data_IF_987148563327
#
_entry.id   IF_987148563327
#
_cell.length_a   1.000
_cell.length_b   1.000
_cell.length_c   1.000
_cell.angle_alpha   90.00
_cell.angle_beta   90.00
_cell.angle_gamma   90.00
#
_symmetry.space_group_name_H-M   'P 1'
#
loop_
_entity.id
_entity.type
_entity.pdbx_description
1 polymer ?
#
# COMPACT_ATOMS: atom_id res chain seq x y z
N UNK A 1 -32.20 17.94 -11.26
CA UNK A 1 -31.89 16.55 -10.67
C UNK A 1 -32.09 16.94 -9.26
N UNK A 2 -33.16 16.39 -8.50
CA UNK A 2 -32.90 16.37 -7.14
C UNK A 2 -31.62 15.58 -6.35
N UNK A 3 -30.71 16.56 -5.80
CA UNK A 3 -29.97 16.29 -4.56
C UNK A 3 -30.72 15.16 -3.93
N UNK A 4 -30.20 13.87 -3.68
CA UNK A 4 -30.66 13.33 -2.60
C UNK A 4 -30.08 13.40 -0.96
N UNK A 5 -30.52 13.77 -0.40
CA UNK A 5 -30.21 14.19 1.14
C UNK A 5 -29.06 12.49 1.50
N UNK A 6 -28.08 13.26 1.89
CA UNK A 6 -26.86 12.42 2.51
C UNK A 6 -27.40 11.59 3.35
N UNK A 7 -27.26 10.14 3.18
CA UNK A 7 -27.69 9.36 4.38
C UNK A 7 -27.09 9.88 5.74
N UNK A 8 -27.55 9.63 6.82
CA UNK A 8 -26.48 9.87 7.89
C UNK A 8 -25.59 9.62 8.36
N UNK A 9 -24.98 7.96 7.61
CA UNK A 9 -23.89 7.39 7.75
C UNK A 9 -22.66 8.33 7.17
N UNK A 10 -22.82 8.71 6.07
CA UNK A 10 -22.19 9.88 4.65
C UNK A 10 -21.73 10.99 5.82
N UNK A 11 -22.89 11.49 6.33
CA UNK A 11 -22.51 13.14 7.10
C UNK A 11 -21.75 12.64 8.25
N UNK A 12 -22.34 11.58 9.03
CA UNK A 12 -21.21 11.11 10.08
C UNK A 12 -19.34 10.76 9.24
N UNK A 13 -19.19 10.24 8.72
CA UNK A 13 -18.20 9.76 7.87
C UNK A 13 -17.30 10.76 7.56
N UNK A 14 -17.92 12.06 6.94
CA UNK A 14 -17.47 13.05 6.34
C UNK A 14 -16.76 13.73 7.46
N UNK A 15 -17.60 13.86 8.85
CA UNK A 15 -17.19 14.76 9.88
C UNK A 15 -16.01 14.02 10.73
N UNK A 16 -16.03 12.63 10.34
CA UNK A 16 -14.91 11.39 10.99
C UNK A 16 -13.59 12.29 10.33
N UNK A 17 -13.74 12.22 9.11
CA UNK A 17 -12.61 12.65 8.14
C UNK A 17 -12.68 14.00 8.32
N UNK A 18 -13.19 15.23 8.85
CA UNK A 18 -13.05 16.52 9.00
C UNK A 18 -13.37 17.09 7.43
N UNK A 19 -14.77 16.31 6.86
CA UNK A 19 -14.82 16.79 5.53
C UNK A 19 -13.22 17.23 4.43
N UNK A 20 -12.49 16.34 4.56
CA UNK A 20 -11.70 15.84 3.44
C UNK A 20 -12.30 14.85 2.08
N UNK A 21 -11.57 15.70 1.36
CA UNK A 21 -12.82 14.22 0.22
C UNK A 21 -12.25 12.74 0.70
N UNK A 22 -13.40 11.67 0.84
CA UNK A 22 -13.63 10.53 1.14
C UNK A 22 -13.19 9.61 0.44
N UNK A 23 -13.27 10.26 -0.89
CA UNK A 23 -12.70 9.75 -2.13
C UNK A 23 -11.44 9.62 -1.66
N UNK A 24 -10.40 10.88 -1.64
CA UNK A 24 -8.80 10.74 -1.22
C UNK A 24 -8.43 10.10 0.33
N UNK A 25 -9.35 10.26 1.41
CA UNK A 25 -9.03 9.58 2.61
C UNK A 25 -9.21 8.41 2.94
N UNK A 26 -9.81 7.87 2.09
CA UNK A 26 -10.43 6.25 2.10
C UNK A 26 -10.06 5.55 0.77
N UNK A 27 -9.18 6.30 -0.33
CA UNK A 27 -8.50 5.48 -1.04
C UNK A 27 -7.79 3.91 -1.70
N UNK A 28 -7.51 3.87 -0.36
CA UNK A 28 -6.89 2.45 -0.57
C UNK A 28 -8.27 1.44 -0.55
N UNK A 29 -9.44 1.66 -0.53
CA UNK A 29 -10.84 1.32 -0.63
C UNK A 29 -12.02 1.48 -1.66
N UNK A 30 -11.25 1.95 -2.83
CA UNK A 30 -11.89 2.37 -3.98
C UNK A 30 -12.51 1.02 -4.51
N UNK A 31 -13.74 1.46 -4.97
CA UNK A 31 -14.13 0.00 -5.11
C UNK A 31 -15.17 -0.55 -4.22
N UNK A 32 -15.03 -0.26 -2.81
CA UNK A 32 -15.58 -0.51 -1.73
C UNK A 32 -17.58 -0.10 -1.68
N UNK A 33 -18.86 -0.38 -1.81
CA UNK A 33 -19.38 0.40 -0.81
C UNK A 33 -19.11 0.76 0.76
N UNK A 34 -18.57 2.00 0.92
CA UNK A 34 -18.49 2.59 2.10
C UNK A 34 -19.89 1.44 2.92
N UNK A 35 -20.88 2.54 2.89
CA UNK A 35 -21.94 2.82 3.26
C UNK A 35 -22.78 1.27 3.26
N UNK A 36 -22.54 0.40 2.26
CA UNK A 36 -22.98 -0.39 1.98
C UNK A 36 -22.24 -1.48 3.86
N UNK A 37 -21.45 -1.38 4.05
CA UNK A 37 -20.56 -2.33 4.85
C UNK A 37 -20.28 -1.64 6.28
N UNK A 38 -20.82 -0.39 6.17
CA UNK A 38 -20.37 0.23 7.93
C UNK A 38 -22.04 0.66 8.28
N UNK A 39 -22.31 -0.67 9.09
CA UNK A 39 -23.69 -0.05 9.62
C UNK A 39 -23.48 0.87 10.83
N UNK A 40 -23.60 2.43 10.61
CA UNK A 40 -22.77 3.45 11.57
C UNK A 40 -25.08 3.66 11.87
N UNK A 41 -24.97 3.65 13.28
CA UNK A 41 -25.94 3.75 14.26
C UNK A 41 -25.91 5.02 15.25
N UNK A 42 -26.76 5.81 15.47
CA UNK A 42 -26.98 6.94 17.14
C UNK A 42 -27.36 5.84 18.49
N UNK A 43 -26.32 5.85 19.03
CA UNK A 43 -26.48 5.45 20.11
C UNK A 43 -27.12 6.17 21.32
N UNK A 44 -27.41 7.40 20.98
CA UNK A 44 -27.73 8.60 21.99
C UNK A 44 -27.34 9.52 21.58
N UNK A 45 -28.19 10.83 22.16
CA UNK A 45 -27.21 12.13 22.01
C UNK A 45 -26.26 12.76 21.02
N UNK A 46 -26.15 12.27 19.76
CA UNK A 46 -24.94 12.68 18.88
C UNK A 46 -23.97 12.33 19.17
N UNK A 47 -23.91 10.56 19.41
CA UNK A 47 -22.81 9.45 19.47
C UNK A 47 -23.05 8.69 18.71
N UNK A 48 -22.31 8.25 18.01
CA UNK A 48 -22.06 7.07 16.73
C UNK A 48 -21.68 6.04 17.08
N UNK A 49 -21.78 4.70 16.61
CA UNK A 49 -21.32 3.47 16.76
C UNK A 49 -21.44 2.89 15.19
N UNK A 50 -20.62 1.87 14.96
CA UNK A 50 -20.43 1.06 13.87
C UNK A 50 -20.78 -0.31 14.29
N UNK A 51 -21.56 -1.29 13.60
CA UNK A 51 -21.48 -3.18 14.10
C UNK A 51 -20.20 -3.24 13.46
N UNK A 52 -19.15 -3.93 14.79
CA UNK A 52 -17.86 -4.34 14.60
C UNK A 52 -18.67 -5.76 13.30
N UNK A 53 -17.28 -5.85 12.23
CA UNK A 53 -17.82 -7.05 11.83
C UNK A 53 -17.80 -8.66 11.85
N UNK A 54 -17.04 -8.56 12.93
CA UNK A 54 -16.60 -10.15 13.15
C UNK A 54 -16.82 -10.16 14.30
N UNK A 55 -17.12 -9.44 15.31
CA UNK A 55 -17.85 -9.56 16.45
C UNK A 55 -19.48 -9.39 16.34
N UNK A 56 -20.00 -8.40 15.75
CA UNK A 56 -21.16 -8.20 15.98
C UNK A 56 -21.03 -7.06 17.31
N UNK A 57 -20.85 -6.87 17.91
CA UNK A 57 -20.25 -5.60 19.36
C UNK A 57 -20.72 -4.29 18.28
N UNK A 58 -21.26 -3.19 19.24
CA UNK A 58 -21.04 -1.81 18.82
C UNK A 58 -19.88 -1.16 19.13
N UNK A 59 -19.15 -0.53 18.33
CA UNK A 59 -18.07 0.60 17.82
C UNK A 59 -18.31 1.62 17.68
N UNK A 60 -18.08 2.13 19.42
CA UNK A 60 -17.74 3.85 19.21
C UNK A 60 -16.88 4.48 17.90
N UNK A 61 -17.59 5.28 17.32
CA UNK A 61 -16.70 6.14 15.86
C UNK A 61 -17.09 7.73 16.16
N UNK A 62 -17.75 8.18 16.78
CA UNK A 62 -18.14 9.63 16.45
C UNK A 62 -18.60 10.55 17.39
N UNK A 63 -18.60 11.43 18.26
CA UNK A 63 -18.97 11.97 19.43
C UNK A 63 -19.05 13.20 18.79
N UNK A 64 -20.43 14.20 18.46
CA UNK A 64 -20.53 15.40 18.19
C UNK A 64 -20.68 16.36 18.91
N UNK A 65 -20.88 16.04 20.15
CA UNK A 65 -20.54 17.11 21.57
C UNK A 65 -18.97 17.25 21.67
N UNK A 66 -17.99 16.66 20.94
CA UNK A 66 -16.83 16.84 21.81
C UNK A 66 -16.05 17.07 20.18
N UNK A 67 -17.19 16.74 18.79
CA UNK A 67 -16.50 17.17 17.49
C UNK A 67 -15.06 15.72 17.41
N UNK A 68 -15.53 14.73 18.01
CA UNK A 68 -14.15 13.48 17.94
C UNK A 68 -14.49 12.34 17.12
N UNK A 69 -13.58 11.93 16.54
CA UNK A 69 -13.91 10.76 15.48
C UNK A 69 -12.91 9.81 16.06
N UNK A 70 -12.78 8.64 15.58
CA UNK A 70 -12.04 7.27 15.00
C UNK A 70 -11.71 7.10 13.76
N UNK A 71 -11.18 7.41 13.10
CA UNK A 71 -10.75 7.26 11.67
C UNK A 71 -10.16 6.17 11.27
N UNK A 72 -9.24 5.43 12.39
CA UNK A 72 -8.48 4.36 12.02
C UNK A 72 -9.79 3.34 12.54
N UNK A 73 -10.65 2.97 13.44
CA UNK A 73 -11.97 1.79 13.57
C UNK A 73 -12.53 1.92 12.00
N UNK A 74 -12.74 3.02 11.51
CA UNK A 74 -13.28 2.92 9.95
C UNK A 74 -12.54 2.26 9.44
N UNK A 75 -11.19 2.66 9.27
CA UNK A 75 -10.20 1.85 8.16
C UNK A 75 -10.00 0.45 8.92
N UNK A 76 -9.57 -0.32 10.19
CA UNK A 76 -9.82 -1.46 10.46
C UNK A 76 -11.06 -2.10 10.28
N UNK A 77 -12.51 -1.72 10.17
CA UNK A 77 -13.78 -2.40 9.57
C UNK A 77 -13.53 -2.47 8.08
N UNK A 78 -12.98 -1.63 7.14
CA UNK A 78 -13.12 -1.47 6.15
C UNK A 78 -12.00 -2.98 5.55
N UNK A 79 -10.87 -2.71 6.28
CA UNK A 79 -9.73 -4.09 6.29
C UNK A 79 -10.66 -5.49 6.53
N UNK A 80 -11.52 -5.43 7.74
CA UNK A 80 -11.97 -6.86 7.75
C UNK A 80 -12.95 -7.47 6.63
N UNK A 81 -13.89 -6.26 6.19
CA UNK A 81 -14.19 -6.59 5.26
C UNK A 81 -13.72 -7.14 3.62
N UNK A 82 -12.26 -6.78 3.72
CA UNK A 82 -11.46 -6.29 2.16
C UNK A 82 -10.94 -7.55 2.51
N UNK A 83 -10.64 -8.30 4.07
CA UNK A 83 -9.80 -10.06 4.08
C UNK A 83 -11.08 -10.46 3.94
N UNK A 84 -12.04 -10.46 4.34
CA UNK A 84 -13.46 -11.95 4.11
C UNK A 84 -13.77 -11.60 2.62
N UNK A 85 -14.05 -10.59 2.04
CA UNK A 85 -14.50 -10.91 0.91
C UNK A 85 -13.95 -10.73 -0.27
N UNK A 86 -12.88 -9.81 -0.68
CA UNK A 86 -12.08 -9.65 -1.37
C UNK A 86 -10.82 -11.07 -1.09
N UNK A 87 -10.02 -10.93 -0.39
CA UNK A 87 -8.63 -12.13 -0.03
C UNK A 87 -9.42 -13.25 0.43
N UNK A 88 -10.87 -13.48 0.95
CA UNK A 88 -11.61 -15.11 1.09
C UNK A 88 -10.66 -15.37 2.60
N UNK A 89 -10.27 -14.43 3.08
CA UNK A 89 -10.15 -15.02 4.73
C UNK A 89 -11.36 -15.34 5.62
N UNK A 90 -11.47 -16.34 6.28
CA UNK A 90 -12.77 -17.03 6.59
C UNK A 90 -12.99 -15.94 8.19
N UNK A 91 -13.69 -15.47 8.76
CA UNK A 91 -13.82 -14.36 9.81
C UNK A 91 -12.88 -15.49 11.41
N UNK A 92 -12.90 -16.51 11.47
CA UNK A 92 -12.85 -17.28 12.19
C UNK A 92 -11.46 -17.73 12.26
N UNK A 93 -10.50 -17.20 11.26
CA UNK A 93 -8.88 -16.96 10.91
C UNK A 93 -8.29 -15.40 10.88
N UNK A 94 -9.54 -14.43 11.68
CA UNK A 94 -8.84 -13.25 11.50
C UNK A 94 -9.31 -12.83 13.06
N UNK A 95 -8.55 -11.94 13.65
CA UNK A 95 -8.79 -11.61 14.91
C UNK A 95 -8.60 -10.40 15.07
N UNK A 96 -8.98 -9.32 16.25
CA UNK A 96 -8.60 -7.74 16.16
C UNK A 96 -7.97 -7.28 17.58
N UNK A 97 -7.16 -6.13 17.63
CA UNK A 97 -6.71 -5.75 18.99
C UNK A 97 -6.00 -6.86 19.90
N UNK A 98 -5.17 -7.42 19.01
CA UNK A 98 -4.25 -9.04 19.89
C UNK A 98 -3.16 -8.44 20.20
N UNK A 99 -2.92 -8.59 21.73
CA UNK A 99 -1.98 -8.11 21.96
C UNK A 99 -0.14 -8.78 21.42
N UNK A 100 0.44 -7.79 21.51
CA UNK A 100 2.06 -8.05 21.04
C UNK A 100 2.73 -8.83 22.04
N UNK A 101 3.31 -9.76 22.21
CA UNK A 101 4.26 -10.49 22.66
C UNK A 101 5.91 -10.34 22.74
N UNK A 102 6.78 -9.85 22.99
CA UNK A 102 8.15 -9.57 22.77
C UNK A 102 8.76 -10.13 23.95
N UNK A 103 9.28 -11.31 23.99
CA UNK A 103 9.37 -12.62 25.01
C UNK A 103 8.83 -12.89 25.65
N UNK A 104 9.07 -12.15 26.93
CA UNK A 104 8.54 -12.55 28.63
C UNK A 104 7.96 -11.85 28.81
N UNK A 105 7.95 -10.34 28.08
CA UNK A 105 7.27 -9.37 28.26
C UNK A 105 5.51 -9.17 27.52
N UNK A 106 4.59 -8.70 28.13
CA UNK A 106 3.35 -8.85 27.89
C UNK A 106 3.43 -6.93 27.52
N UNK A 107 4.05 -6.60 26.18
CA UNK A 107 3.66 -5.39 25.97
C UNK A 107 2.17 -4.77 25.73
N UNK A 108 1.66 -3.48 26.57
CA UNK A 108 0.54 -3.06 26.17
C UNK A 108 -0.12 -2.35 24.90
N UNK A 109 0.77 -2.74 23.97
CA UNK A 109 0.66 -2.46 22.32
C UNK A 109 0.19 -3.59 21.71
N UNK A 110 -0.89 -3.59 21.17
CA UNK A 110 -2.38 -4.47 20.55
C UNK A 110 -1.91 -3.99 18.62
N UNK A 111 -1.93 -4.97 18.09
CA UNK A 111 -1.90 -4.71 16.73
C UNK A 111 -3.54 -4.84 16.65
N UNK A 112 -3.76 -4.20 15.59
CA UNK A 112 -5.41 -3.91 15.18
C UNK A 112 -6.10 -4.98 14.76
N UNK A 113 -5.27 -5.87 12.79
CA UNK A 113 -5.94 -6.81 12.64
C UNK A 113 -4.70 -8.31 12.84
N UNK A 114 -4.95 -9.73 13.14
CA UNK A 114 -4.30 -10.49 13.47
C UNK A 114 -4.98 -11.71 12.21
N UNK A 115 -4.60 -11.81 10.80
CA UNK A 115 -4.53 -13.00 10.14
C UNK A 115 -4.12 -14.06 10.85
N UNK A 116 -4.28 -15.45 10.98
CA UNK A 116 -4.37 -16.51 11.13
C UNK A 116 -3.81 -17.67 10.20
N UNK A 117 -2.83 -18.34 10.03
CA UNK A 117 -2.70 -19.64 9.30
C UNK A 117 -3.93 -20.62 9.39
N UNK A 118 -3.97 -21.40 8.07
CA UNK A 118 -5.10 -22.33 8.58
C UNK A 118 -5.13 -23.17 9.96
N UNK A 119 -3.94 -23.01 10.78
CA UNK A 119 -3.94 -23.57 12.20
C UNK A 119 -5.26 -22.89 13.30
N UNK A 120 -5.46 -21.55 12.53
CA UNK A 120 -5.90 -20.73 13.90
C UNK A 120 -5.03 -20.26 14.99
N UNK A 121 -3.69 -20.39 14.97
CA UNK A 121 -3.00 -20.32 15.88
C UNK A 121 -1.75 -19.36 15.65
N UNK A 122 -0.89 -19.91 14.37
CA UNK A 122 -0.03 -19.00 14.08
C UNK A 122 -0.49 -18.21 13.18
N UNK A 123 0.32 -16.60 13.67
CA UNK A 123 0.12 -15.48 13.12
C UNK A 123 0.38 -15.45 11.59
N UNK A 124 -0.29 -14.81 10.30
CA UNK A 124 0.01 -15.28 9.59
C UNK A 124 0.11 -13.80 8.31
N UNK A 125 -0.59 -12.51 8.90
CA UNK A 125 -0.46 -11.25 8.39
C UNK A 125 -0.88 -10.72 9.63
N UNK A 126 -0.33 -9.69 9.93
CA UNK A 126 -0.88 -8.52 10.96
C UNK A 126 -0.95 -7.12 10.34
N UNK A 127 -2.13 -6.25 10.61
CA UNK A 127 -2.23 -4.86 10.12
C UNK A 127 -2.49 -3.97 10.99
N UNK A 128 -1.57 -2.96 11.00
CA UNK A 128 -1.88 -1.84 12.03
C UNK A 128 -2.45 -0.66 11.34
N UNK A 129 -3.47 -0.39 11.49
CA UNK A 129 -4.25 1.12 11.04
C UNK A 129 -3.81 2.26 11.51
N UNK A 130 -3.86 2.99 10.86
CA UNK A 130 -3.54 4.73 11.24
C UNK A 130 -4.37 5.17 10.93
N UNK A 131 -4.86 6.77 11.50
CA UNK A 131 -5.57 7.80 10.88
C UNK A 131 -4.96 7.89 9.39
N UNK A 132 -5.34 8.66 8.57
CA UNK A 132 -5.02 9.54 7.11
C UNK A 132 -3.89 10.49 7.27
N UNK A 133 -4.00 11.33 8.49
CA UNK A 133 -2.98 11.91 8.99
C UNK A 133 -2.02 11.42 9.21
N UNK A 134 -1.51 10.09 9.78
CA UNK A 134 -0.25 9.48 10.01
C UNK A 134 0.50 9.02 8.98
N UNK A 135 2.05 9.86 8.88
CA UNK A 135 2.76 8.51 8.26
C UNK A 135 4.08 7.75 8.51
N UNK A 136 3.66 8.00 9.86
CA UNK A 136 5.05 6.72 10.42
C UNK A 136 4.40 5.44 11.44
N UNK A 137 5.00 4.88 11.46
CA UNK A 137 4.50 3.13 11.92
C UNK A 137 5.01 1.97 11.03
N UNK A 138 5.97 2.16 10.05
CA UNK A 138 6.65 1.37 9.53
C UNK A 138 7.42 0.29 10.08
N UNK A 139 8.57 0.80 10.82
CA UNK A 139 9.06 0.56 12.23
C UNK A 139 8.07 -0.34 13.13
N UNK A 140 7.46 0.52 13.80
CA UNK A 140 6.55 -0.22 14.35
C UNK A 140 6.22 -1.72 13.95
N UNK A 141 5.66 -1.76 13.05
CA UNK A 141 4.87 -2.50 11.96
C UNK A 141 6.28 -4.00 11.60
N UNK A 142 7.20 -3.44 11.49
CA UNK A 142 8.51 -4.42 11.48
C UNK A 142 9.01 -4.79 12.83
N UNK A 143 8.68 -4.13 14.22
CA UNK A 143 8.89 -4.52 15.48
C UNK A 143 7.59 -5.84 15.75
N UNK A 144 6.51 -5.50 15.22
CA UNK A 144 5.69 -6.57 15.28
C UNK A 144 5.97 -7.99 14.72
N UNK A 145 6.10 -7.54 13.77
CA UNK A 145 6.72 -8.88 12.83
C UNK A 145 7.13 -9.97 13.10
N UNK A 146 8.77 -9.44 13.62
CA UNK A 146 9.65 -9.82 14.28
C UNK A 146 9.34 -10.55 15.97
N UNK A 147 8.51 -9.92 16.58
CA UNK A 147 7.61 -10.04 17.89
C UNK A 147 6.94 -11.84 17.57
N UNK A 148 6.25 -11.36 16.67
CA UNK A 148 5.09 -12.46 16.64
C UNK A 148 5.39 -13.22 16.07
N UNK A 149 6.30 -12.99 14.60
CA UNK A 149 7.13 -14.05 13.99
C UNK A 149 5.99 -14.60 12.85
N UNK A 150 5.30 -13.67 12.36
CA UNK A 150 4.15 -13.52 10.97
C UNK A 150 5.08 -13.11 9.79
N UNK A 151 4.63 -13.73 9.13
CA UNK A 151 5.25 -13.56 7.24
C UNK A 151 5.14 -12.39 6.53
N UNK A 152 4.18 -11.68 7.01
CA UNK A 152 3.49 -10.24 6.41
C UNK A 152 2.74 -9.45 7.21
N UNK A 153 3.16 -7.77 7.03
CA UNK A 153 3.15 -6.88 8.00
C UNK A 153 2.33 -5.50 6.82
N UNK A 154 1.14 -5.34 7.46
CA UNK A 154 0.73 -4.40 6.57
C UNK A 154 0.27 -2.83 7.44
N UNK A 155 0.76 -2.29 7.18
CA UNK A 155 0.67 -0.64 7.34
C UNK A 155 -0.10 0.01 6.64
N UNK A 156 -1.20 0.55 7.30
CA UNK A 156 -2.34 1.03 6.43
C UNK A 156 -3.27 2.59 7.04
N UNK A 157 -3.15 3.62 6.26
CA UNK A 157 -3.56 4.56 6.86
C UNK A 157 -5.57 5.47 6.57
N UNK A 158 -5.67 4.29 5.18
CA UNK A 158 -6.52 4.78 4.57
C UNK A 158 -6.74 5.43 2.90
N UNK A 159 -5.30 5.84 3.01
CA UNK A 159 -4.54 6.15 1.72
C UNK A 159 -4.36 5.75 1.24
N UNK A 160 -2.98 4.98 1.61
CA UNK A 160 -1.33 4.62 1.52
C UNK A 160 -2.08 2.88 2.26
N UNK A 161 -1.21 2.32 1.50
CA UNK A 161 -0.89 1.22 1.95
C UNK A 161 0.92 0.66 1.87
N UNK A 162 1.30 -0.12 3.13
CA UNK A 162 2.48 -0.60 2.75
C UNK A 162 2.67 -2.09 3.00
N UNK A 163 3.10 -3.19 1.99
CA UNK A 163 2.78 -4.49 2.66
C UNK A 163 4.09 -5.35 2.74
N UNK A 164 5.15 -5.18 4.02
CA UNK A 164 6.17 -6.22 3.80
C UNK A 164 6.27 -7.75 4.22
N UNK A 165 7.25 -7.83 3.66
CA UNK A 165 7.57 -9.24 3.69
C UNK A 165 8.62 -9.50 3.90
N UNK A 166 8.44 -10.39 5.34
CA UNK A 166 9.97 -11.15 5.62
C UNK A 166 10.01 -12.44 5.46
N UNK A 167 11.11 -12.56 4.28
CA UNK A 167 11.51 -13.61 3.87
C UNK A 167 12.43 -14.54 4.71
N UNK A 168 13.50 -13.86 5.48
CA UNK A 168 14.02 -14.46 6.77
C UNK A 168 14.00 -14.39 7.79
N UNK A 169 14.26 -14.66 9.38
CA UNK A 169 13.64 -14.66 10.41
C UNK A 169 13.89 -13.46 11.10
N UNK A 170 14.65 -12.50 10.52
CA UNK A 170 15.51 -11.08 10.89
C UNK A 170 15.54 -9.97 9.67
N UNK A 171 15.34 -10.51 8.41
CA UNK A 171 15.12 -9.04 7.21
C UNK A 171 14.02 -9.11 7.07
N UNK A 172 13.37 -7.68 7.31
CA UNK A 172 12.21 -7.14 7.00
C UNK A 172 12.38 -5.94 5.99
N UNK A 173 12.93 -6.26 4.88
CA UNK A 173 12.96 -4.97 4.48
C UNK A 173 12.68 -4.99 2.32
N UNK A 174 11.86 -6.53 2.49
CA UNK A 174 11.04 -6.80 1.04
C UNK A 174 9.31 -6.05 1.19
N UNK A 175 8.81 -6.19 0.33
CA UNK A 175 7.42 -5.88 -0.05
C UNK A 175 7.00 -6.86 -0.67
N UNK A 176 5.23 -6.51 -1.18
CA UNK A 176 4.64 -7.27 -1.88
C UNK A 176 3.85 -6.62 -2.46
N UNK A 177 3.29 -6.70 -3.76
CA UNK A 177 2.85 -6.01 -4.68
C UNK A 177 1.07 -5.81 -3.90
N UNK A 178 0.75 -7.28 -3.43
CA UNK A 178 -0.82 -7.58 -2.89
C UNK A 178 -0.46 -8.39 -1.97
N UNK A 179 -2.15 -8.32 -1.11
CA UNK A 179 -2.00 -9.70 -0.05
C UNK A 179 -2.31 -10.85 -0.76
N UNK A 180 -1.23 -12.20 -0.25
CA UNK A 180 -2.07 -13.45 -1.21
C UNK A 180 -3.87 -13.52 -0.71
N UNK A 181 -4.20 -14.55 -1.61
CA UNK A 181 -5.71 -14.85 -0.93
C UNK A 181 -5.37 -15.75 -0.37
N UNK A 182 -6.80 -16.80 0.52
CA UNK A 182 -6.75 -17.51 1.72
C UNK A 182 -6.29 -18.89 1.03
N UNK A 183 -6.04 -19.11 -0.22
CA UNK A 183 -6.10 -20.23 -0.99
C UNK A 183 -4.63 -20.04 -1.88
N UNK A 184 -4.05 -18.98 -1.75
CA UNK A 184 -2.55 -18.79 -2.01
C UNK A 184 -1.29 -18.63 -1.65
N UNK A 185 -0.09 -19.09 -1.92
CA UNK A 185 0.54 -19.02 -1.03
C UNK A 185 1.36 -17.35 -1.64
N UNK A 186 2.55 -17.11 -0.98
CA UNK A 186 3.13 -15.94 -1.62
C UNK A 186 4.00 -16.04 -2.73
N UNK A 187 4.41 -17.26 -2.84
CA UNK A 187 5.16 -17.61 -3.77
C UNK A 187 4.06 -17.55 -5.49
N UNK A 188 3.05 -18.03 -5.22
CA UNK A 188 1.65 -18.28 -6.17
C UNK A 188 1.50 -16.42 -6.41
N UNK A 189 1.41 -15.38 -5.62
CA UNK A 189 1.41 -14.17 -5.66
C UNK A 189 2.68 -13.77 -6.47
N UNK A 190 3.50 -14.27 -6.29
CA UNK A 190 5.13 -13.52 -7.17
C UNK A 190 5.35 -14.07 -8.31
N UNK A 191 5.11 -15.35 -8.31
CA UNK A 191 4.49 -15.99 -9.48
C UNK A 191 3.67 -15.55 -10.80
N UNK A 192 2.66 -15.20 -10.43
CA UNK A 192 1.48 -14.77 -10.88
C UNK A 192 1.85 -14.16 -12.29
N UNK A 193 1.25 -14.36 -13.25
CA UNK A 193 1.32 -13.31 -14.63
C UNK A 193 0.53 -12.39 -14.30
N UNK A 194 1.25 -10.92 -14.65
CA UNK A 194 0.37 -9.71 -14.28
C UNK A 194 0.03 -9.15 -15.75
N UNK A 195 -1.54 -8.98 -16.15
CA UNK A 195 -2.00 -8.12 -17.23
C UNK A 195 -1.78 -6.62 -17.18
N UNK A 196 -1.92 -5.57 -18.46
CA UNK A 196 -1.74 -4.14 -18.10
C UNK A 196 -2.96 -3.73 -17.39
N UNK A 197 -4.49 -4.78 -17.38
CA UNK A 197 -5.40 -4.30 -16.72
C UNK A 197 -5.50 -4.91 -15.07
N UNK A 198 -4.33 -5.47 -14.82
CA UNK A 198 -4.67 -5.98 -13.05
C UNK A 198 -3.82 -4.68 -12.47
N UNK A 199 -3.31 -4.09 -13.10
CA UNK A 199 -2.74 -2.71 -12.28
C UNK A 199 -3.96 -1.85 -12.21
N UNK A 200 -4.46 -0.98 -11.22
CA UNK A 200 -4.95 -0.45 -10.63
C UNK A 200 -4.97 1.24 -11.41
N UNK A 201 -5.76 1.46 -12.17
CA UNK A 201 -6.26 3.32 -12.79
C UNK A 201 -6.71 4.21 -11.56
N UNK A 202 -5.97 3.74 -10.17
CA UNK A 202 -6.35 4.55 -9.25
C UNK A 202 -5.73 6.04 -9.00
N UNK A 203 -6.12 7.00 -8.84
CA UNK A 203 -5.67 8.36 -8.98
C UNK A 203 -4.33 8.76 -7.63
N UNK A 204 -3.48 7.34 -7.95
CA UNK A 204 -2.62 7.41 -6.82
C UNK A 204 -1.96 8.51 -7.04
N UNK A 205 -1.40 9.45 -6.32
CA UNK A 205 -0.29 10.10 -5.95
C UNK A 205 1.12 9.40 -5.80
N UNK A 206 1.40 9.58 -6.95
CA UNK A 206 2.40 9.04 -7.53
C UNK A 206 3.79 9.69 -6.64
N UNK A 207 3.76 10.93 -5.75
CA UNK A 207 4.42 11.04 -4.99
C UNK A 207 4.70 10.60 -3.67
N UNK A 208 3.13 10.14 -3.27
CA UNK A 208 2.79 9.37 -1.68
C UNK A 208 3.73 8.09 -1.87
N UNK A 209 3.79 7.21 -3.69
CA UNK A 209 4.68 6.01 -3.94
C UNK A 209 5.91 6.23 -3.62
N UNK A 210 6.75 7.42 -4.12
CA UNK A 210 7.95 7.84 -3.78
C UNK A 210 7.93 8.25 -2.76
N UNK A 211 7.56 8.79 -2.10
CA UNK A 211 7.80 8.91 -0.49
C UNK A 211 8.02 7.70 0.27
N UNK A 212 7.27 6.60 0.12
CA UNK A 212 7.36 5.22 0.49
C UNK A 212 8.64 4.48 -0.18
N UNK A 213 8.78 4.72 -1.24
CA UNK A 213 9.78 4.39 -1.62
C UNK A 213 11.59 4.75 -1.15
N UNK A 214 11.30 6.20 -0.43
CA UNK A 214 12.45 6.98 0.08
C UNK A 214 12.84 6.16 1.80
N UNK A 215 11.68 6.00 2.01
CA UNK A 215 11.28 5.41 3.40
C UNK A 215 12.06 4.40 3.75
N UNK A 216 11.45 3.37 2.62
CA UNK A 216 11.89 2.10 2.66
C UNK A 216 13.48 1.99 2.30
N UNK A 217 13.59 2.44 1.42
CA UNK A 217 15.05 2.37 1.07
C UNK A 217 16.01 3.28 0.39
N UNK A 218 15.75 4.04 -0.46
CA UNK A 218 16.62 5.06 -1.22
C UNK A 218 17.21 5.71 -0.46
N UNK A 219 16.74 6.41 0.98
CA UNK A 219 17.33 7.01 1.82
C UNK A 219 19.09 6.68 1.58
N UNK A 220 18.78 5.19 2.10
CA UNK A 220 19.72 4.41 2.53
C UNK A 220 20.79 3.70 1.57
N UNK A 221 20.45 3.46 0.06
CA UNK A 221 20.80 3.07 -1.27
C UNK A 221 22.16 3.53 -1.27
N UNK A 222 22.37 4.79 -1.29
CA UNK A 222 23.86 5.27 -1.50
C UNK A 222 23.58 5.97 -2.63
N UNK A 223 22.49 6.16 -3.49
CA UNK A 223 22.42 6.41 -5.18
C UNK A 223 21.84 7.77 -5.14
N UNK A 224 21.35 8.49 -6.28
CA UNK A 224 20.90 9.02 -6.31
C UNK A 224 19.33 9.21 -7.22
N UNK A 225 18.44 9.26 -5.49
CA UNK A 225 17.03 8.76 -5.60
C UNK A 225 16.18 9.70 -6.52
N UNK A 226 16.74 10.93 -7.18
CA UNK A 226 15.67 11.31 -8.55
C UNK A 226 16.27 10.25 -9.72
N UNK A 227 17.78 10.25 -9.93
CA UNK A 227 18.17 9.85 -11.27
C UNK A 227 17.41 7.71 -10.95
N UNK A 228 17.22 7.53 -10.23
CA UNK A 228 17.03 5.77 -9.71
C UNK A 228 15.48 5.65 -9.96
N UNK A 229 14.61 6.31 -9.48
CA UNK A 229 13.32 6.70 -9.92
C UNK A 229 13.09 7.45 -11.18
N UNK A 230 13.40 8.36 -11.66
CA UNK A 230 13.23 8.40 -13.31
C UNK A 230 13.21 7.54 -13.76
N UNK A 231 14.23 6.76 -13.81
CA UNK A 231 14.95 5.07 -14.73
C UNK A 231 13.91 4.29 -14.64
N UNK A 232 13.36 3.97 -13.36
CA UNK A 232 11.92 3.13 -13.11
C UNK A 232 10.60 3.77 -13.40
N UNK A 233 10.75 4.74 -13.53
CA UNK A 233 9.51 5.03 -14.48
C UNK A 233 9.41 4.72 -15.92
N UNK A 234 10.30 5.28 -15.90
CA UNK A 234 10.97 5.00 -17.86
C UNK A 234 10.54 3.63 -18.09
N UNK A 235 11.30 3.04 -17.53
CA UNK A 235 10.79 1.15 -17.62
C UNK A 235 9.36 0.96 -17.74
N UNK A 236 9.06 1.67 -17.05
CA UNK A 236 8.01 0.90 -16.84
C UNK A 236 6.28 1.84 -17.35
N UNK A 237 6.86 2.66 -18.26
CA UNK A 237 5.97 3.24 -19.48
C UNK A 237 6.15 2.56 -20.38
N UNK A 238 7.28 1.86 -20.44
CA UNK A 238 7.86 1.00 -21.86
C UNK A 238 7.11 -0.03 -21.56
N UNK A 239 6.97 -0.74 -20.78
CA UNK A 239 6.63 -2.07 -20.53
C UNK A 239 5.07 -2.13 -20.64
N UNK A 240 4.46 -1.17 -19.52
CA UNK A 240 3.00 -0.74 -19.73
C UNK A 240 2.65 -0.23 -21.30
N UNK A 241 3.15 0.24 -22.10
CA UNK A 241 3.06 0.77 -23.49
C UNK A 241 2.99 -0.68 -24.47
N UNK A 242 3.92 -1.32 -24.23
CA UNK A 242 4.37 -2.55 -25.13
C UNK A 242 3.38 -3.78 -24.90
N UNK A 243 3.05 -3.70 -23.60
CA UNK A 243 2.04 -4.56 -22.79
C UNK A 243 0.29 -4.32 -23.82
N UNK A 244 0.23 -2.98 -23.73
CA UNK A 244 -1.03 -2.76 -23.81
C UNK A 244 -1.08 -2.53 -25.69
N UNK A 245 -0.15 -2.36 -26.11
CA UNK A 245 -0.28 -1.72 -27.87
C UNK A 245 0.02 -2.84 -28.57
N UNK A 246 1.47 -3.68 -28.03
CA UNK A 246 1.74 -4.68 -28.72
C UNK A 246 1.95 -6.52 -28.58
N UNK A 247 1.87 -6.68 -26.99
CA UNK A 247 1.77 -7.83 -26.28
C UNK A 247 0.41 -8.99 -26.62
N UNK A 248 0.44 -9.80 -27.00
CA UNK A 248 -1.04 -10.60 -27.36
C UNK A 248 -1.89 -10.86 -25.96
N UNK A 249 -1.60 -11.07 -25.48
CA UNK A 249 -1.92 -11.33 -23.65
C UNK A 249 -1.89 -10.52 -22.79
N UNK A 250 -1.67 -9.15 -23.07
CA UNK A 250 -1.14 -7.51 -22.24
C UNK A 250 -0.13 -7.92 -21.00
N UNK A 251 0.66 -9.18 -21.04
CA UNK A 251 1.66 -9.46 -19.65
C UNK A 251 2.13 -8.01 -19.86
N UNK A 252 2.18 -7.85 -18.35
CA UNK A 252 3.31 -6.61 -18.09
C UNK A 252 4.55 -7.44 -17.53
N UNK A 253 5.91 -6.73 -17.73
CA UNK A 253 6.90 -7.47 -17.35
C UNK A 253 7.79 -6.59 -16.22
N UNK A 254 7.26 -5.83 -15.25
CA UNK A 254 7.80 -4.77 -14.91
C UNK A 254 6.73 -5.26 -13.24
N UNK A 255 7.45 -6.08 -12.85
CA UNK A 255 6.98 -6.53 -11.68
C UNK A 255 8.04 -7.26 -10.83
N UNK A 256 7.80 -7.43 -9.52
CA UNK A 256 8.19 -8.00 -8.59
C UNK A 256 8.12 -9.51 -9.09
N UNK A 257 9.50 -9.82 -8.88
CA UNK A 257 9.92 -11.61 -9.22
C UNK A 257 10.24 -12.00 -7.56
N UNK A 258 10.09 -13.51 -7.51
CA UNK A 258 10.48 -14.36 -6.13
C UNK A 258 12.17 -13.94 -6.00
N UNK A 259 13.07 -13.97 -7.52
CA UNK A 259 14.34 -14.04 -7.26
C UNK A 259 14.54 -12.15 -7.16
N UNK A 260 15.51 -11.79 -6.58
CA UNK A 260 15.52 -10.24 -6.76
C UNK A 260 16.60 -9.92 -8.13
N UNK A 261 17.28 -10.90 -8.22
CA UNK A 261 18.48 -11.25 -8.97
C UNK A 261 17.78 -11.23 -10.55
N UNK A 262 16.36 -11.73 -10.59
CA UNK A 262 15.72 -11.94 -12.14
C UNK A 262 14.59 -10.92 -12.03
N UNK A 263 14.47 -9.98 -10.99
CA UNK A 263 13.35 -8.50 -11.17
C UNK A 263 14.90 -7.71 -11.44
N UNK A 264 15.99 -7.93 -11.10
CA UNK A 264 16.97 -6.13 -11.37
C UNK A 264 17.07 -6.87 -12.86
N UNK A 265 17.43 -7.80 -13.44
CA UNK A 265 17.77 -8.28 -14.66
C UNK A 265 16.49 -8.11 -15.57
N UNK A 266 14.83 -8.04 -15.40
CA UNK A 266 13.92 -7.85 -16.53
C UNK A 266 13.64 -6.27 -16.58
N UNK A 267 13.49 -5.92 -15.79
CA UNK A 267 13.91 -4.57 -15.17
C UNK A 267 14.68 -3.69 -15.89
N UNK A 268 15.86 -3.71 -15.62
CA UNK A 268 17.28 -3.05 -16.43
C UNK A 268 17.11 -3.42 -18.06
N UNK A 269 16.92 -4.57 -18.01
CA UNK A 269 16.30 -5.07 -19.81
C UNK A 269 15.01 -3.88 -20.09
N UNK A 270 14.47 -3.50 -19.93
CA UNK A 270 12.78 -2.83 -19.92
C UNK A 270 13.56 -1.17 -20.04
N UNK A 271 14.40 -0.72 -19.06
CA UNK A 271 15.26 0.66 -19.18
C UNK A 271 15.76 0.58 -20.62
N UNK A 272 16.80 -0.27 -20.77
CA UNK A 272 17.46 -0.51 -21.83
C UNK A 272 16.74 -0.18 -23.49
N UNK A 273 15.46 -1.14 -23.14
CA UNK A 273 14.46 -1.05 -24.33
C UNK A 273 14.08 0.61 -24.17
N UNK A 274 13.80 0.93 -23.40
CA UNK A 274 13.06 2.07 -23.00
C UNK A 274 13.81 3.62 -23.65
N UNK A 275 15.11 3.03 -23.29
CA UNK A 275 16.23 4.15 -23.99
C UNK A 275 16.74 4.50 -25.62
N UNK A 276 16.14 3.15 -25.85
CA UNK A 276 16.30 2.70 -27.37
C UNK A 276 14.97 3.54 -27.85
N UNK A 277 13.52 3.40 -27.12
CA UNK A 277 13.04 3.82 -28.03
C UNK A 277 12.47 5.47 -27.93
N UNK A 278 12.77 6.07 -26.35
CA UNK A 278 12.61 7.14 -26.72
C UNK A 278 14.48 7.95 -26.15
N UNK A 279 15.37 7.98 -26.62
CA UNK A 279 16.59 8.15 -27.12
C UNK A 279 16.20 9.84 -26.39
N UNK A 280 18.08 10.51 -25.67
CA UNK A 280 17.91 11.87 -25.71
C UNK A 280 17.81 12.00 -24.11
N UNK A 281 17.00 10.83 -22.99
CA UNK A 281 16.91 11.88 -21.79
C UNK A 281 17.90 10.79 -21.31
N UNK A 282 18.53 9.63 -21.28
CA UNK A 282 19.45 8.71 -20.72
C UNK A 282 20.75 8.30 -21.89
N UNK A 283 21.98 8.05 -21.36
CA UNK A 283 22.90 7.69 -22.00
C UNK A 283 22.63 6.12 -22.37
N UNK A 284 22.82 5.66 -23.93
CA UNK A 284 22.90 4.15 -23.92
C UNK A 284 23.31 3.30 -23.24
N UNK A 285 24.30 3.67 -22.07
CA UNK A 285 25.48 2.99 -21.46
C UNK A 285 24.80 2.95 -20.31
N UNK A 286 23.92 3.65 -19.70
CA UNK A 286 23.10 3.94 -17.94
C UNK A 286 22.52 2.31 -17.97
N UNK A 287 22.45 2.42 -16.59
CA UNK A 287 22.30 1.00 -15.89
C UNK A 287 21.24 1.86 -14.96
N UNK A 288 20.25 1.07 -14.32
CA UNK A 288 20.00 0.58 -12.94
C UNK A 288 20.90 0.66 -11.68
N UNK A 289 21.29 1.79 -10.90
CA UNK A 289 22.17 1.60 -10.16
C UNK A 289 21.66 0.93 -8.24
N UNK A 290 20.84 0.69 -8.09
CA UNK A 290 19.95 -0.25 -6.76
C UNK A 290 20.51 -1.52 -7.36
N UNK A 291 20.77 -1.97 -5.88
CA UNK A 291 21.22 -3.60 -5.44
C UNK A 291 19.74 -4.32 -5.85
N UNK A 292 20.10 -5.52 -6.56
CA UNK A 292 18.85 -6.51 -6.49
C UNK A 292 17.59 -6.38 -5.84
N UNK A 293 18.46 -6.55 -4.69
CA UNK A 293 17.33 -6.55 -3.14
C UNK A 293 16.43 -5.15 -2.83
N UNK A 294 17.41 -4.21 -2.86
CA UNK A 294 16.51 -2.70 -3.23
C UNK A 294 16.08 -2.43 -4.04
N UNK A 295 16.32 -2.60 -5.40
CA UNK A 295 15.32 -2.76 -6.31
C UNK A 295 14.02 -3.63 -6.21
N UNK A 296 14.14 -4.78 -5.94
CA UNK A 296 13.11 -5.74 -5.88
C UNK A 296 11.74 -5.13 -4.95
N UNK A 297 12.19 -4.16 -3.88
CA UNK A 297 11.46 -3.47 -2.66
C UNK A 297 10.78 -2.37 -3.61
N UNK A 298 11.69 -1.89 -4.16
CA UNK A 298 10.87 -0.22 -5.16
C UNK A 298 9.80 -0.99 -6.10
N UNK A 299 10.28 -2.07 -6.96
CA UNK A 299 9.43 -2.71 -8.04
C UNK A 299 8.32 -2.48 -7.39
N UNK A 300 8.19 -3.87 -6.11
CA UNK A 300 7.00 -4.11 -5.30
C UNK A 300 5.92 -2.88 -5.11
N UNK A 301 7.07 -1.41 -4.80
CA UNK A 301 5.64 -0.53 -4.75
C UNK A 301 5.42 0.12 -5.69
N UNK A 302 6.13 0.21 -6.84
CA UNK A 302 5.63 0.71 -7.97
C UNK A 302 4.80 -0.13 -9.21
N UNK A 303 5.01 -1.65 -8.94
CA UNK A 303 4.32 -2.67 -10.18
C UNK A 303 2.43 -2.08 -9.56
N UNK A 304 2.06 -1.49 -8.60
CA UNK A 304 0.50 -1.93 -7.93
C UNK A 304 0.34 -0.89 -9.07
N UNK A 305 0.95 0.48 -9.68
CA UNK A 305 0.08 1.39 -10.36
C UNK A 305 0.21 1.30 -11.85
N UNK A 306 -0.87 1.59 -12.47
CA UNK A 306 -1.13 1.74 -13.82
C UNK A 306 -0.30 3.39 -14.29
N UNK A 307 1.07 4.03 -15.02
CA UNK A 307 0.89 5.31 -15.63
C UNK A 307 0.55 5.61 -17.20
N UNK A 308 1.05 4.58 -17.54
CA UNK A 308 0.72 4.34 -18.85
C UNK A 308 -0.92 4.96 -18.76
N UNK A 309 -0.84 5.80 -20.36
CA UNK A 309 -2.72 6.40 -19.54
C UNK A 309 -3.35 7.00 -18.16
N UNK A 310 -2.30 7.07 -17.45
CA UNK A 310 -2.76 7.92 -16.21
C UNK A 310 -2.73 9.57 -16.76
N UNK A 311 -3.16 10.24 -16.06
CA UNK A 311 -3.16 11.67 -16.27
C UNK A 311 -1.97 11.87 -16.43
N UNK A 312 -1.67 12.67 -17.39
CA UNK A 312 -0.39 13.15 -17.35
C UNK A 312 0.02 13.82 -16.08
N UNK A 313 -1.06 14.95 -15.95
CA UNK A 313 -0.06 15.54 -14.44
C UNK A 313 -0.06 14.76 -13.33
N UNK A 314 -0.55 13.46 -12.98
CA UNK A 314 0.45 12.82 -12.10
C UNK A 314 1.76 12.69 -12.56
N UNK A 315 2.42 12.52 -13.20
CA UNK A 315 3.69 11.96 -13.73
C UNK A 315 4.71 13.65 -13.64
N UNK A 316 3.62 14.40 -13.81
CA UNK A 316 4.15 15.84 -13.92
C UNK A 316 4.45 16.72 -12.05
N UNK A 317 3.33 16.17 -11.72
CA UNK A 317 3.82 16.55 -10.34
C UNK A 317 4.53 15.91 -9.43
N UNK A 318 4.73 14.55 -9.61
CA UNK A 318 5.50 14.01 -9.17
C UNK A 318 7.25 14.07 -9.46
N UNK A 319 7.30 14.75 -10.63
CA UNK A 319 8.65 15.43 -11.18
C UNK A 319 8.96 16.54 -10.65
N UNK A 320 8.17 17.56 -10.24
CA UNK A 320 7.83 19.07 -9.57
C UNK A 320 8.11 18.37 -8.41
N UNK A 321 7.63 17.46 -7.80
CA UNK A 321 8.36 17.50 -6.08
C UNK A 321 9.45 17.10 -5.76
N UNK A 322 9.86 15.89 -6.86
CA UNK A 322 11.49 15.40 -6.73
C UNK A 322 12.54 16.53 -7.26
N UNK A 323 12.57 17.44 -7.82
CA UNK A 323 13.05 18.81 -8.78
C UNK A 323 13.84 19.58 -7.07
N UNK A 324 13.12 20.24 -6.46
CA UNK A 324 13.48 20.73 -5.15
C UNK A 324 14.06 19.79 -4.37
N UNK A 325 13.94 18.56 -3.94
CA UNK A 325 15.05 17.46 -3.43
C UNK A 325 16.35 17.96 -3.65
N UNK A 326 16.58 17.86 -4.95
CA UNK A 326 17.82 17.72 -5.82
C UNK A 326 18.10 19.29 -5.59
N UNK A 327 17.65 19.95 -5.61
CA UNK A 327 18.75 21.31 -5.46
C UNK A 327 18.86 21.35 -3.74
N UNK A 328 18.31 21.05 -3.09
CA UNK A 328 18.60 21.45 -1.75
C UNK A 328 19.92 19.88 -1.81
N UNK A 329 19.77 18.72 -1.81
CA UNK A 329 21.24 18.13 -1.80
C UNK A 329 22.31 18.37 -2.24
N UNK A 330 22.13 19.66 -3.45
CA UNK A 330 23.32 20.32 -4.01
C UNK A 330 23.84 21.41 -3.39
N UNK A 331 23.63 21.84 -2.16
CA UNK A 331 23.37 22.89 -1.55
C UNK A 331 24.43 22.16 -0.43
N UNK A 332 24.67 21.02 0.24
CA UNK A 332 25.08 20.57 1.08
C UNK A 332 26.22 20.16 1.08
N UNK A 333 27.19 20.43 -0.13
CA UNK A 333 28.30 19.55 -1.04
C UNK A 333 29.23 21.01 -0.86
N UNK A 334 29.41 22.18 -0.04
CA UNK A 334 30.22 23.18 0.07
C UNK A 334 30.82 23.55 1.44
#
# INVERSE_FOLDING_TARGET
>A
MPTKKPNKAEEVIGKIFKNSDLAYGLKEFEGIDIFAVLQITEEGRGRYALKDLKTGQSRFVYDEKKESGRPEEIIRQLWLHKLNKHYKYPLDRIDTEKSIHFGHEIHSKAVDVVVFKPDKITPYILIEVKAPSESKGIEQMKGYLNAEGAEIGVWSNGIKKVILYRFYPREFNDTLPDLPKADQTIDDLLEAKKTYYDHTTSKINLKEVIDSMQELVLANAGVDVFSEVFKLIYAKLYDEQEAKLHRPDKEVLFRKYKDPAKTYSVINDLFKKAIKKWPGTFYEQENISLSPDHLSIVVGELERTRLFESDLTIVDEAFEYLIPEVAKGKKGQH
#
